data_IF_174479140836
#
_entry.id   IF_174479140836
#
_cell.length_a   1.000
_cell.length_b   1.000
_cell.length_c   1.000
_cell.angle_alpha   90.00
_cell.angle_beta   90.00
_cell.angle_gamma   90.00
#
_symmetry.space_group_name_H-M   'P 1'
#
loop_
_entity.id
_entity.type
_entity.pdbx_description
1 polymer ?
#
# COMPACT_ATOMS: atom_id res chain seq x y z
N UNK A 1 -1.30 3.45 22.01
CA UNK A 1 -0.74 2.29 22.21
C UNK A 1 0.28 1.20 22.89
N UNK A 2 -0.41 0.13 23.68
CA UNK A 2 0.20 -0.33 24.85
C UNK A 2 1.57 -1.20 24.29
N UNK A 3 2.31 -1.66 24.80
CA UNK A 3 3.44 -2.77 24.69
C UNK A 3 2.89 -3.92 24.14
N UNK A 4 1.99 -4.75 24.22
CA UNK A 4 1.16 -5.73 24.01
C UNK A 4 0.72 -5.68 22.36
N UNK A 5 0.28 -4.53 22.49
CA UNK A 5 -0.36 -4.00 21.07
C UNK A 5 1.10 -4.00 19.82
N UNK A 6 1.85 -3.60 20.10
CA UNK A 6 3.03 -3.48 19.62
C UNK A 6 3.82 -4.73 19.00
N UNK A 7 4.10 -5.48 20.15
CA UNK A 7 4.44 -6.89 19.66
C UNK A 7 3.24 -7.86 19.25
N UNK A 8 2.34 -7.34 19.45
CA UNK A 8 1.58 -8.45 18.68
C UNK A 8 1.67 -8.19 17.38
N UNK A 9 1.70 -6.88 17.04
CA UNK A 9 1.36 -6.28 15.41
C UNK A 9 3.09 -6.71 14.70
N UNK A 10 3.98 -6.33 15.44
CA UNK A 10 5.44 -7.03 15.02
C UNK A 10 5.33 -8.51 14.82
N UNK A 11 4.73 -9.04 15.34
CA UNK A 11 4.69 -10.58 15.26
C UNK A 11 3.34 -11.18 13.91
N UNK A 12 2.73 -10.30 13.69
CA UNK A 12 2.27 -10.15 12.74
C UNK A 12 2.56 -10.04 11.10
N UNK A 13 3.76 -8.69 11.36
CA UNK A 13 4.19 -8.61 10.40
C UNK A 13 5.82 -9.01 9.69
N UNK A 14 6.06 -10.60 11.02
CA UNK A 14 6.91 -11.40 10.57
C UNK A 14 6.46 -12.54 10.03
N UNK A 15 5.26 -12.84 10.01
CA UNK A 15 4.16 -13.69 9.03
C UNK A 15 4.10 -13.53 7.81
N UNK A 16 4.19 -12.00 7.55
CA UNK A 16 3.87 -11.67 6.03
C UNK A 16 4.72 -12.46 5.31
N UNK A 17 4.03 -12.88 3.81
CA UNK A 17 4.78 -13.42 2.87
C UNK A 17 6.20 -12.78 2.60
N UNK A 18 5.92 -11.44 2.10
CA UNK A 18 6.86 -10.13 1.51
C UNK A 18 7.72 -9.99 2.69
N UNK A 19 7.89 -10.29 3.75
CA UNK A 19 8.75 -10.27 5.01
C UNK A 19 9.58 -11.36 4.93
N UNK A 20 8.64 -12.46 4.74
CA UNK A 20 9.86 -13.80 4.70
C UNK A 20 10.91 -14.02 3.65
N UNK A 21 10.27 -13.53 2.57
CA UNK A 21 10.80 -13.20 1.37
C UNK A 21 11.83 -12.73 1.16
N UNK A 22 12.08 -11.19 2.17
CA UNK A 22 13.35 -10.76 1.70
C UNK A 22 12.59 -9.25 0.92
N UNK A 23 11.43 -8.90 0.96
CA UNK A 23 11.08 -7.77 0.37
C UNK A 23 10.85 -6.72 0.96
N UNK A 24 10.29 -6.72 2.53
CA UNK A 24 10.17 -6.00 3.44
C UNK A 24 11.42 -5.78 4.46
N UNK A 25 11.67 -4.24 4.37
CA UNK A 25 12.32 -4.01 5.80
C UNK A 25 12.51 -4.87 6.51
N UNK A 26 13.67 -5.29 7.60
CA UNK A 26 13.88 -6.06 8.79
C UNK A 26 13.27 -4.99 10.04
N UNK A 27 13.44 -3.81 9.86
CA UNK A 27 12.84 -3.29 11.10
C UNK A 27 10.95 -2.83 10.31
N UNK A 28 10.35 -2.83 11.54
CA UNK A 28 9.42 -2.41 10.69
C UNK A 28 9.14 -0.98 10.97
N UNK A 29 9.60 -0.17 11.45
CA UNK A 29 9.69 1.31 11.66
C UNK A 29 10.26 2.08 10.43
N UNK A 30 10.95 1.51 9.39
CA UNK A 30 10.86 1.29 8.36
C UNK A 30 10.05 1.82 7.44
N UNK A 31 9.10 0.75 7.47
CA UNK A 31 7.36 0.56 6.48
C UNK A 31 6.94 2.23 7.09
N UNK A 32 6.81 2.53 8.05
CA UNK A 32 6.14 3.57 8.81
C UNK A 32 6.92 5.23 7.69
N UNK A 33 8.25 5.24 8.18
CA UNK A 33 8.97 6.00 6.92
C UNK A 33 9.20 6.07 5.63
N UNK A 34 9.06 4.97 5.10
CA UNK A 34 8.37 4.89 3.45
C UNK A 34 7.28 4.76 3.25
N UNK A 35 6.09 4.61 3.92
CA UNK A 35 4.86 5.05 3.68
C UNK A 35 4.59 6.67 3.85
N UNK A 36 5.20 7.06 4.80
CA UNK A 36 5.19 8.40 4.50
C UNK A 36 5.55 9.16 3.42
N UNK A 37 6.85 9.01 3.15
CA UNK A 37 7.13 9.62 1.93
C UNK A 37 6.61 9.27 0.70
N UNK A 38 5.83 7.99 0.76
CA UNK A 38 5.25 8.14 -0.03
C UNK A 38 3.88 8.49 -0.24
N UNK A 39 3.70 8.68 0.58
CA UNK A 39 2.32 9.83 0.87
C UNK A 39 2.70 11.37 0.06
N UNK A 40 4.37 11.93 0.77
CA UNK A 40 3.99 13.21 0.31
C UNK A 40 4.14 13.09 -0.96
N UNK A 41 5.54 12.34 -1.67
CA UNK A 41 5.37 11.86 -3.47
C UNK A 41 4.30 12.21 -3.96
N UNK A 42 3.37 11.28 -3.64
CA UNK A 42 2.36 11.37 -4.51
C UNK A 42 0.92 12.80 -4.07
N UNK A 43 1.58 13.21 -2.90
CA UNK A 43 0.39 14.96 -2.98
C UNK A 43 1.28 15.64 -3.79
N UNK A 44 2.49 15.50 -3.91
CA UNK A 44 3.18 16.59 -4.54
C UNK A 44 3.25 16.10 -6.60
N UNK A 45 3.08 15.37 -6.55
CA UNK A 45 2.86 14.74 -8.24
C UNK A 45 1.25 15.10 -8.56
N UNK A 46 0.24 15.19 -7.73
CA UNK A 46 -0.84 15.29 -8.10
C UNK A 46 -0.81 17.28 -7.99
N UNK A 47 -0.25 17.82 -7.37
CA UNK A 47 -0.66 19.16 -6.99
C UNK A 47 0.58 20.18 -7.86
N UNK A 48 1.49 19.47 -8.62
CA UNK A 48 2.50 20.11 -9.53
C UNK A 48 1.67 21.23 -10.51
N UNK A 49 0.39 20.91 -10.85
CA UNK A 49 0.09 21.46 -11.89
C UNK A 49 0.61 21.25 -13.44
N UNK A 50 1.06 20.16 -13.28
CA UNK A 50 0.79 19.34 -14.92
C UNK A 50 0.32 18.66 -15.10
N UNK A 51 -0.19 18.41 -16.41
CA UNK A 51 -1.41 17.45 -16.86
C UNK A 51 -0.22 15.98 -16.29
N UNK A 52 -1.48 15.13 -15.33
CA UNK A 52 -0.70 14.04 -15.13
C UNK A 52 -1.35 13.28 -15.61
N UNK A 53 -1.05 11.98 -16.60
CA UNK A 53 -1.61 11.00 -17.01
C UNK A 53 -1.46 9.48 -15.84
N UNK A 54 -2.72 9.06 -15.57
CA UNK A 54 -3.24 8.11 -15.08
C UNK A 54 -2.57 6.65 -15.41
N UNK A 55 -2.02 5.71 -15.05
CA UNK A 55 -2.08 4.47 -15.15
C UNK A 55 -2.66 4.00 -15.52
N UNK A 56 -3.05 3.16 -16.46
CA UNK A 56 -4.37 2.38 -17.15
C UNK A 56 -4.27 1.20 -16.15
N UNK A 57 -3.73 0.50 -15.16
CA UNK A 57 -3.73 -0.66 -14.31
C UNK A 57 -4.10 0.49 -13.51
N UNK A 58 -3.81 1.60 -12.53
CA UNK A 58 -5.14 2.12 -11.92
C UNK A 58 -6.37 2.88 -12.08
N UNK A 59 -6.27 3.12 -13.03
CA UNK A 59 -7.72 3.67 -14.02
C UNK A 59 -8.63 2.32 -13.71
N UNK A 60 -8.35 1.41 -14.16
CA UNK A 60 -9.01 0.12 -14.19
C UNK A 60 -9.60 -0.39 -12.66
N UNK A 61 -8.22 -0.30 -11.54
CA UNK A 61 -8.88 -0.70 -10.04
C UNK A 61 -9.89 0.66 -9.66
N UNK A 62 -9.64 2.00 -9.97
CA UNK A 62 -11.07 2.93 -9.89
C UNK A 62 -12.16 2.50 -10.33
N UNK A 63 -12.12 2.44 -11.50
CA UNK A 63 -13.50 1.74 -12.41
C UNK A 63 -13.97 0.09 -11.44
N UNK A 64 -13.39 -0.04 -11.00
CA UNK A 64 -13.81 -1.95 -10.30
C UNK A 64 -13.99 -1.30 -9.21
N UNK A 65 -13.63 -0.59 -8.58
CA UNK A 65 -14.28 0.04 -7.40
C UNK A 65 -15.27 1.24 -7.61
N UNK A 66 -15.61 1.63 -8.50
CA UNK A 66 -16.81 2.36 -8.77
C UNK A 66 -17.95 1.29 -9.23
N UNK A 67 -17.83 0.34 -9.69
CA UNK A 67 -19.06 -0.74 -10.43
C UNK A 67 -19.41 -1.30 -9.68
N UNK A 68 -18.19 -2.04 -8.71
CA UNK A 68 -18.28 -3.07 -7.00
C UNK A 68 -18.41 -2.57 -5.62
N UNK A 69 -19.82 -2.51 -5.55
CA UNK A 69 -19.84 -1.85 -4.45
C UNK A 69 -19.63 -3.01 -2.89
N UNK A 70 -19.20 -3.85 -3.42
CA UNK A 70 -18.43 -5.11 -2.00
C UNK A 70 -16.86 -4.67 -2.22
N UNK A 71 -16.51 -4.85 -3.32
CA UNK A 71 -14.93 -4.38 -3.21
C UNK A 71 -14.53 -3.36 -2.52
N UNK A 72 -15.49 -2.11 -2.83
CA UNK A 72 -15.29 -0.74 -2.74
C UNK A 72 -15.18 -0.84 -0.91
N UNK A 73 -16.25 -1.50 -0.70
CA UNK A 73 -17.03 -1.45 0.84
C UNK A 73 -16.01 -2.21 1.99
N UNK A 74 -14.99 -2.98 1.02
CA UNK A 74 -13.46 -3.66 1.66
C UNK A 74 -12.65 -2.57 1.85
N UNK A 75 -12.06 -2.08 0.72
CA UNK A 75 -11.54 -1.44 0.39
C UNK A 75 -11.66 0.00 1.23
N UNK A 76 -12.44 0.69 1.33
CA UNK A 76 -12.85 1.63 2.61
C UNK A 76 -12.43 1.13 3.58
N UNK A 77 -13.33 0.53 4.21
CA UNK A 77 -13.17 -0.21 5.23
C UNK A 77 -11.81 -0.86 5.87
N UNK A 78 -10.65 -1.44 5.10
CA UNK A 78 -9.11 -1.82 4.70
C UNK A 78 -8.60 -0.44 5.68
N UNK A 79 -9.05 0.80 4.76
CA UNK A 79 -8.11 1.64 5.02
C UNK A 79 -8.63 2.43 6.56
N UNK A 80 -9.73 2.29 6.67
CA UNK A 80 -10.48 2.96 7.79
C UNK A 80 -9.51 2.15 8.66
N UNK A 81 -9.46 1.12 9.32
CA UNK A 81 -9.02 0.09 10.36
C UNK A 81 -7.43 0.37 10.59
N UNK A 82 -6.93 0.80 9.80
CA UNK A 82 -5.75 0.53 10.06
C UNK A 82 -5.57 2.18 11.12
N UNK A 83 -4.74 1.54 12.32
CA UNK A 83 -4.28 2.65 13.37
C UNK A 83 -4.02 3.49 12.85
N UNK A 84 -4.04 4.74 13.96
CA UNK A 84 -4.02 5.97 13.51
C UNK A 84 -2.25 6.21 13.43
N UNK A 85 -1.37 5.16 14.25
CA UNK A 85 0.01 5.91 14.20
C UNK A 85 0.70 5.11 12.95
N UNK A 86 -0.44 4.51 12.02
CA UNK A 86 0.60 3.57 10.66
C UNK A 86 -0.22 4.09 9.70
N UNK A 87 -1.14 4.89 10.33
CA UNK A 87 -2.49 5.27 8.55
C UNK A 87 -1.72 6.60 7.59
N UNK A 88 -1.19 5.86 6.78
CA UNK A 88 -0.91 6.51 5.86
C UNK A 88 -1.53 6.98 4.56
N UNK A 89 -2.69 6.47 4.38
CA UNK A 89 -3.72 6.39 3.26
C UNK A 89 -5.07 6.58 4.09
N UNK A 90 -5.70 7.52 3.68
CA UNK A 90 -6.89 8.39 4.51
C UNK A 90 -8.05 7.63 4.07
N UNK A 91 -7.90 7.84 2.19
CA UNK A 91 -9.51 7.40 1.57
C UNK A 91 -9.00 6.27 0.01
N UNK A 92 -9.98 6.32 -0.35
CA UNK A 92 -9.84 5.82 -1.92
C UNK A 92 -8.84 6.62 -3.17
N UNK A 93 -9.31 7.39 -3.01
CA UNK A 93 -8.26 8.42 -4.27
C UNK A 93 -7.10 8.52 -3.62
N UNK A 94 -6.65 8.18 -2.11
CA UNK A 94 -5.20 8.71 -1.90
C UNK A 94 -4.39 6.97 -2.33
N UNK A 95 -4.86 6.23 -2.01
CA UNK A 95 -4.69 4.97 -2.41
C UNK A 95 -4.49 4.99 -3.77
N UNK A 96 -5.57 5.10 -4.56
CA UNK A 96 -4.90 5.36 -6.45
C UNK A 96 -3.92 6.01 -6.31
N UNK A 97 -3.75 7.57 -5.63
CA UNK A 97 -2.65 8.47 -6.22
C UNK A 97 -1.47 7.52 -5.81
N UNK A 98 -1.23 7.32 -4.35
CA UNK A 98 -0.10 6.34 -4.31
C UNK A 98 0.24 4.89 -4.76
N UNK A 99 -0.50 4.26 -5.78
CA UNK A 99 -0.35 3.32 -6.50
C UNK A 99 -0.12 3.82 -7.67
N UNK A 100 -0.55 4.82 -8.80
CA UNK A 100 0.22 5.09 -9.62
C UNK A 100 1.22 6.18 -9.30
N UNK A 101 1.60 6.72 -7.94
CA UNK A 101 3.23 6.81 -8.19
C UNK A 101 4.33 5.66 -8.12
N UNK A 102 3.83 4.46 -7.78
CA UNK A 102 4.22 3.23 -7.87
C UNK A 102 4.76 3.04 -8.99
N UNK A 103 3.74 2.31 -10.12
CA UNK A 103 4.15 2.49 -11.10
C UNK A 103 5.19 3.00 -12.30
N UNK A 104 5.12 3.94 -11.61
CA UNK A 104 6.05 5.08 -12.47
C UNK A 104 7.60 5.65 -11.42
N UNK A 105 7.71 5.10 -10.54
CA UNK A 105 8.76 4.91 -10.02
C UNK A 105 9.70 3.89 -9.33
N UNK A 106 10.87 3.55 -9.74
CA UNK A 106 11.80 2.83 -9.17
C UNK A 106 12.16 2.72 -7.57
N UNK A 107 11.91 1.72 -7.11
CA UNK A 107 12.52 1.90 -5.61
C UNK A 107 14.07 2.02 -6.03
N UNK A 108 14.54 2.89 -4.73
CA UNK A 108 15.80 3.20 -4.65
C UNK A 108 16.69 1.98 -4.40
N UNK A 109 17.92 1.68 -5.14
CA UNK A 109 18.52 -0.02 -5.25
C UNK A 109 19.61 -0.02 -3.75
N UNK A 110 19.79 1.19 -3.09
CA UNK A 110 20.57 1.25 -1.59
C UNK A 110 20.04 2.31 -0.80
N UNK A 111 19.61 2.11 0.25
CA UNK A 111 19.25 2.91 1.02
C UNK A 111 20.36 3.00 2.48
N UNK A 112 21.06 3.87 2.41
CA UNK A 112 22.27 4.12 3.59
C UNK A 112 22.43 3.26 5.02
N UNK A 113 20.76 3.06 4.71
CA UNK A 113 21.24 2.81 6.52
C UNK A 113 20.56 1.38 6.57
N UNK A 114 20.23 0.36 5.70
CA UNK A 114 19.89 -1.07 5.62
C UNK A 114 18.42 -1.05 5.55
N UNK A 115 16.99 0.07 5.44
CA UNK A 115 15.62 -0.07 5.34
C UNK A 115 15.40 -0.41 4.07
N UNK A 116 16.41 -1.18 3.24
CA UNK A 116 15.70 -1.12 1.94
C UNK A 116 14.65 -2.02 1.78
N UNK A 117 13.87 -0.78 0.92
CA UNK A 117 12.37 -1.35 0.13
C UNK A 117 12.39 -1.90 -0.73
N UNK A 118 12.59 -2.95 -1.26
CA UNK A 118 12.04 -3.98 -2.64
C UNK A 118 11.15 -3.94 -3.59
N UNK A 119 10.04 -3.96 -2.35
CA UNK A 119 8.60 -3.80 -2.99
C UNK A 119 7.55 -2.94 -2.32
N UNK A 120 7.60 -1.49 -3.12
CA UNK A 120 7.61 -1.04 -2.48
C UNK A 120 5.17 -0.88 -2.50
N UNK A 121 5.01 -1.40 -3.25
CA UNK A 121 3.54 -2.08 -2.89
C UNK A 121 3.54 -2.77 -1.19
N UNK A 122 4.02 -3.63 -1.40
CA UNK A 122 3.99 -4.50 -0.29
C UNK A 122 4.11 -3.66 1.08
N UNK A 123 4.69 -2.79 1.20
CA UNK A 123 5.27 -1.95 2.00
C UNK A 123 3.68 -1.06 2.09
N UNK A 124 3.21 -0.33 1.03
CA UNK A 124 1.50 0.30 1.23
C UNK A 124 0.49 -0.42 1.79
N UNK A 125 0.61 -1.63 1.64
CA UNK A 125 -0.63 -2.46 2.08
C UNK A 125 0.27 -3.45 3.08
N UNK A 126 1.01 -3.56 4.08
CA UNK A 126 1.43 -3.92 5.00
C UNK A 126 0.37 -3.50 6.35
N UNK A 127 0.33 -2.85 6.99
CA UNK A 127 -0.78 -2.70 7.64
C UNK A 127 -1.71 -2.97 7.13
N UNK A 128 -2.77 -2.49 6.38
CA UNK A 128 -4.30 -2.46 5.51
C UNK A 128 -4.51 -4.23 5.58
N UNK A 129 -3.14 -5.00 5.36
CA UNK A 129 -3.08 -6.54 5.13
C UNK A 129 -3.30 -7.48 6.17
N UNK A 130 -3.16 -6.79 7.43
CA UNK A 130 -3.54 -7.18 8.64
C UNK A 130 -4.54 -6.05 9.42
N UNK A 131 -5.56 -5.87 8.76
CA UNK A 131 -6.72 -5.37 9.17
C UNK A 131 -7.74 -6.59 8.53
N UNK A 132 -8.89 -6.76 9.30
CA UNK A 132 -9.71 -8.10 9.05
C UNK A 132 -10.88 -7.40 7.81
N UNK A 133 -10.87 -6.53 7.42
CA UNK A 133 -11.13 -5.93 5.79
C UNK A 133 -10.38 -5.95 4.72
N UNK A 134 -9.34 -6.38 5.34
CA UNK A 134 -7.90 -6.21 4.53
C UNK A 134 -7.76 -7.75 4.28
N UNK A 135 -7.39 -8.49 5.13
CA UNK A 135 -8.04 -10.23 4.83
C UNK A 135 -8.92 -10.39 3.94
N UNK A 136 -10.00 -9.77 4.09
CA UNK A 136 -11.20 -10.28 2.63
C UNK A 136 -11.20 -9.56 1.36
N UNK A 137 -10.60 -7.93 1.23
CA UNK A 137 -10.35 -7.40 0.32
C UNK A 137 -9.36 -8.54 -0.30
N UNK A 138 -8.40 -8.96 0.13
CA UNK A 138 -7.20 -9.38 -0.31
C UNK A 138 -7.28 -10.87 -0.83
N UNK A 139 -8.66 -11.61 -0.63
CA UNK A 139 -9.34 -12.80 -0.90
C UNK A 139 -10.35 -12.41 -2.03
N UNK A 140 -10.57 -11.53 -2.32
CA UNK A 140 -11.23 -10.59 -3.44
C UNK A 140 -10.71 -11.53 -4.63
N UNK A 141 -11.22 -11.87 -5.60
CA UNK A 141 -10.54 -12.23 -6.90
C UNK A 141 -10.29 -11.09 -7.77
N UNK A 142 -11.31 -10.72 -8.07
CA UNK A 142 -11.38 -9.26 -8.82
C UNK A 142 -10.51 -7.75 -8.70
N UNK A 143 -10.34 -8.00 -7.26
CA UNK A 143 -9.23 -6.92 -6.18
C UNK A 143 -7.89 -7.68 -6.83
N UNK A 144 -7.62 -8.26 -6.21
CA UNK A 144 -6.64 -9.22 -6.12
C UNK A 144 -5.81 -9.38 -8.09
N UNK A 145 -6.76 -9.79 -9.10
CA UNK A 145 -6.25 -9.31 -10.43
C UNK A 145 -6.12 -7.73 -10.75
N UNK A 146 -6.94 -6.69 -9.95
CA UNK A 146 -6.60 -5.54 -10.33
C UNK A 146 -5.31 -5.44 -9.95
N UNK A 147 -4.81 -5.58 -8.40
CA UNK A 147 -3.29 -5.79 -7.93
C UNK A 147 -2.59 -6.01 -8.96
N UNK A 148 -2.81 -7.38 -9.47
CA UNK A 148 -1.83 -7.92 -10.05
C UNK A 148 -1.45 -7.03 -11.43
N UNK A 149 -2.67 -6.66 -12.36
CA UNK A 149 -2.16 -5.54 -13.31
C UNK A 149 -1.35 -4.57 -13.08
N UNK A 150 -1.92 -3.79 -11.89
CA UNK A 150 -1.14 -2.82 -11.53
C UNK A 150 0.33 -3.15 -11.44
N UNK A 151 0.81 -4.41 -10.75
CA UNK A 151 2.46 -4.95 -10.54
C UNK A 151 2.88 -5.31 -11.93
N UNK A 152 2.33 -6.09 -12.95
CA UNK A 152 2.51 -6.05 -14.10
C UNK A 152 2.87 -4.95 -15.12
N UNK A 153 2.78 -3.96 -14.62
CA UNK A 153 2.73 -2.30 -15.40
C UNK A 153 3.85 -1.78 -14.74
N UNK A 154 4.23 -1.89 -13.84
CA UNK A 154 5.38 -1.51 -12.86
C UNK A 154 6.56 -2.57 -13.22
N UNK A 155 6.65 -3.75 -13.47
CA UNK A 155 7.54 -4.60 -13.65
C UNK A 155 7.02 -5.93 -14.51
#
# INVERSE_FOLDING_TARGET
MTHEDAASLDTQYRRLLPFRAGFLPRDRAAVDGFNRRLKAAAVEQTGGGQPWVVSSSVVALSELLESDGIVRMYVDKMIRQVPPAHKTVDDIPELLAQLDHITKTAPLYQEPDGTQNHFPMSSLFVYMMMTPAGEAAFRNVAFNDALRRILQQWC
#
